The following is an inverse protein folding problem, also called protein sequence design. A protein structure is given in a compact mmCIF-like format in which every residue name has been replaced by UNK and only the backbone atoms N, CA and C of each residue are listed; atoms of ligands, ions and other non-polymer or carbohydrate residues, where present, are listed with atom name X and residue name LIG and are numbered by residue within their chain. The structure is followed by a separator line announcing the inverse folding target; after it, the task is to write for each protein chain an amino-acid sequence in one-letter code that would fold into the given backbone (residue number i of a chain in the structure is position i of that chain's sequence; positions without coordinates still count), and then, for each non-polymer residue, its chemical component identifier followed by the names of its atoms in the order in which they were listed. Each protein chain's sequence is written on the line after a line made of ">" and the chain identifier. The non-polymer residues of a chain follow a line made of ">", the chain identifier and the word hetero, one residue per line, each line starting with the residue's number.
data_IF_734875010435
#
_entry.id   IF_734875010435
#
_cell.length_a   1.000
_cell.length_b   1.000
_cell.length_c   1.000
_cell.angle_alpha   90.00
_cell.angle_beta   90.00
_cell.angle_gamma   90.00
#
_symmetry.space_group_name_H-M   'P 1'
#
loop_
_entity.id
_entity.type
_entity.pdbx_description
1 polymer ?
#
# COMPACT_ATOMS: atom_id res chain seq x y z
N UNK A 1 56.62 3.24 -8.45
CA UNK A 1 55.70 4.40 -7.79
C UNK A 1 54.41 4.57 -8.27
N UNK A 2 53.87 3.09 -8.88
CA UNK A 2 52.75 3.17 -9.51
C UNK A 2 51.56 1.69 -8.67
N UNK A 3 51.93 1.40 -7.91
CA UNK A 3 51.24 -0.16 -7.19
C UNK A 3 50.54 0.07 -6.07
N UNK A 4 50.64 1.60 -5.37
CA UNK A 4 50.14 1.79 -3.83
C UNK A 4 48.84 2.33 -3.80
N UNK A 5 48.03 2.55 -5.01
CA UNK A 5 46.86 3.70 -5.11
C UNK A 5 46.00 2.59 -5.43
N UNK A 6 45.75 1.25 -5.81
CA UNK A 6 44.57 0.85 -6.01
C UNK A 6 44.04 0.03 -4.76
N UNK A 7 44.75 0.28 -3.68
CA UNK A 7 44.53 -0.47 -2.57
C UNK A 7 43.31 -0.10 -1.43
N UNK A 8 43.39 1.08 -1.92
CA UNK A 8 42.29 2.24 -0.67
C UNK A 8 40.79 2.53 -1.09
N UNK A 9 40.51 2.24 -2.09
CA UNK A 9 39.07 2.37 -3.04
C UNK A 9 38.02 1.23 -2.91
N UNK A 10 38.49 -0.35 -1.94
CA UNK A 10 37.49 -1.37 -1.71
C UNK A 10 37.09 -1.31 -0.17
N UNK A 11 36.78 -0.49 0.49
CA UNK A 11 36.84 -0.97 2.06
C UNK A 11 35.15 0.30 2.18
N UNK A 12 34.75 0.64 1.61
CA UNK A 12 33.13 1.78 1.98
C UNK A 12 31.86 0.92 1.27
N UNK A 13 32.23 -0.24 1.58
CA UNK A 13 30.46 -0.29 0.93
C UNK A 13 29.87 -1.73 1.81
N UNK A 14 30.22 -1.54 3.14
CA UNK A 14 29.40 -2.75 4.26
C UNK A 14 28.73 -1.85 5.45
N UNK A 15 28.33 -0.71 5.10
CA UNK A 15 27.18 -0.11 5.87
C UNK A 15 25.86 -0.71 5.86
N UNK A 16 25.55 -2.13 5.45
CA UNK A 16 24.46 -2.68 5.61
C UNK A 16 23.97 -2.77 7.02
N UNK A 17 22.68 -1.50 7.38
CA UNK A 17 22.49 -1.08 8.68
C UNK A 17 21.87 -2.43 9.13
N UNK A 18 22.13 -3.07 10.03
CA UNK A 18 21.87 -3.93 11.18
C UNK A 18 20.51 -3.58 11.58
N UNK A 19 19.46 -3.04 11.17
CA UNK A 19 18.18 -2.57 10.98
C UNK A 19 17.55 -3.65 12.09
N UNK A 20 17.21 -3.62 13.85
CA UNK A 20 16.49 -4.50 14.07
C UNK A 20 15.28 -4.87 13.80
N UNK A 21 15.11 -6.34 13.92
CA UNK A 21 13.68 -7.01 13.43
C UNK A 21 12.63 -6.59 13.61
N UNK A 22 12.24 -5.59 14.74
CA UNK A 22 11.08 -4.24 14.45
C UNK A 22 11.12 -3.24 14.12
N UNK A 23 12.44 -3.13 13.79
CA UNK A 23 12.86 -1.80 12.35
C UNK A 23 12.16 -1.96 11.11
N UNK A 24 12.81 -3.29 10.71
CA UNK A 24 12.65 -3.62 9.34
C UNK A 24 10.91 -4.10 9.03
N UNK A 25 9.96 -4.55 9.97
CA UNK A 25 8.93 -4.69 10.48
C UNK A 25 8.16 -3.65 10.08
N UNK A 26 8.07 -2.54 10.88
CA UNK A 26 8.05 -0.86 10.62
C UNK A 26 8.11 -0.44 9.23
N UNK A 27 9.46 -0.57 8.74
CA UNK A 27 9.50 -0.14 7.74
C UNK A 27 8.95 -1.13 6.48
N UNK A 28 8.56 -2.00 6.48
CA UNK A 28 7.76 -2.71 5.71
C UNK A 28 6.49 -2.19 5.83
N UNK A 29 5.78 -2.10 6.87
CA UNK A 29 4.43 -1.76 6.85
C UNK A 29 4.37 -0.30 6.63
N UNK A 30 5.00 0.56 6.75
CA UNK A 30 5.01 2.03 6.17
C UNK A 30 4.91 1.55 4.97
N UNK A 31 5.91 1.31 3.73
CA UNK A 31 5.90 1.14 2.37
C UNK A 31 4.55 0.18 1.96
N UNK A 32 4.44 -0.82 2.37
CA UNK A 32 2.84 -1.20 1.71
C UNK A 32 1.77 -0.70 2.31
N UNK A 33 2.13 0.28 3.63
CA UNK A 33 0.57 0.86 4.02
C UNK A 33 0.49 2.34 2.54
N UNK A 34 1.78 3.02 2.37
CA UNK A 34 1.86 3.65 1.44
C UNK A 34 1.35 3.20 -0.16
N UNK A 35 2.00 2.35 -0.87
CA UNK A 35 1.81 1.42 -1.53
C UNK A 35 -0.11 1.60 -2.12
N UNK A 36 -0.67 0.49 -0.68
CA UNK A 36 -1.87 0.71 -0.82
C UNK A 36 -2.74 2.31 -0.70
N UNK A 37 -2.55 3.25 0.09
CA UNK A 37 -3.20 4.19 0.06
C UNK A 37 -3.11 4.43 -0.97
N UNK A 38 -2.06 4.58 -1.44
CA UNK A 38 -1.92 5.44 -3.53
C UNK A 38 -3.28 4.42 -4.44
N UNK A 39 -3.04 3.35 -4.20
CA UNK A 39 -3.95 2.67 -5.24
C UNK A 39 -5.36 2.47 -4.29
N UNK A 40 -5.89 3.13 -3.36
CA UNK A 40 -7.03 3.51 -2.25
C UNK A 40 -7.40 5.08 -3.21
N UNK A 41 -6.70 5.82 -2.54
CA UNK A 41 -6.45 7.04 -3.51
C UNK A 41 -7.34 7.14 -5.20
N UNK A 42 -6.10 6.75 -5.87
CA UNK A 42 -6.72 6.03 -7.34
C UNK A 42 -7.83 5.60 -7.47
N UNK A 43 -8.47 4.62 -6.89
CA UNK A 43 -10.00 3.85 -7.28
C UNK A 43 -11.19 5.12 -6.58
N UNK A 44 -10.73 5.56 -5.30
CA UNK A 44 -11.30 6.81 -4.89
C UNK A 44 -11.66 8.03 -5.81
N UNK A 45 -10.69 8.77 -6.65
CA UNK A 45 -10.57 9.50 -7.76
C UNK A 45 -10.84 9.07 -9.22
N UNK A 46 -11.10 8.02 -9.34
CA UNK A 46 -11.59 7.11 -10.37
C UNK A 46 -13.10 7.43 -10.27
N UNK A 47 -13.54 6.84 -8.88
CA UNK A 47 -15.28 7.20 -8.89
C UNK A 47 -15.44 8.17 -8.83
N UNK A 48 -14.56 9.21 -8.37
CA UNK A 48 -15.29 10.81 -8.57
C UNK A 48 -15.45 11.21 -9.69
N UNK A 49 -14.27 10.85 -10.68
CA UNK A 49 -14.33 11.31 -11.84
C UNK A 49 -15.65 11.07 -13.20
N UNK A 50 -15.73 9.53 -12.49
CA UNK A 50 -16.96 9.03 -12.88
C UNK A 50 -18.36 9.66 -12.77
N UNK A 51 -18.71 9.89 -11.57
CA UNK A 51 -19.73 10.27 -11.11
C UNK A 51 -19.65 11.79 -11.74
N UNK A 52 -18.56 12.68 -12.00
CA UNK A 52 -18.96 14.00 -12.58
C UNK A 52 -18.36 14.04 -13.99
N UNK A 53 -18.87 12.21 -14.37
CA UNK A 53 -19.02 12.14 -16.21
C UNK A 53 -17.53 12.93 -17.22
N UNK A 54 -16.58 12.78 -15.83
CA UNK A 54 -15.11 13.30 -16.57
C UNK A 54 -14.04 11.78 -17.06
N UNK A 55 -15.14 10.51 -16.68
CA UNK A 55 -14.46 9.29 -17.05
C UNK A 55 -15.31 7.73 -17.43
N UNK A 56 -14.98 7.46 -18.38
CA UNK A 56 -16.19 6.55 -18.67
C UNK A 56 -16.11 5.32 -18.24
N UNK A 57 -17.27 4.52 -17.62
CA UNK A 57 -17.33 3.44 -17.20
C UNK A 57 -16.39 2.22 -17.20
N UNK A 58 -16.14 2.03 -18.67
CA UNK A 58 -15.02 0.72 -18.79
C UNK A 58 -13.59 1.65 -18.48
N UNK A 59 -13.13 3.00 -18.44
CA UNK A 59 -11.90 3.34 -17.76
C UNK A 59 -11.81 3.40 -16.79
N UNK A 60 -12.70 3.56 -16.09
CA UNK A 60 -12.98 3.61 -14.37
C UNK A 60 -12.82 2.08 -13.92
N UNK A 61 -13.32 1.23 -14.85
CA UNK A 61 -13.38 -0.40 -14.08
C UNK A 61 -12.03 -0.74 -14.32
N UNK A 62 -11.00 -0.16 -15.33
CA UNK A 62 -9.61 -0.95 -15.66
C UNK A 62 -8.88 -0.22 -14.67
N UNK A 63 -9.17 0.96 -14.01
CA UNK A 63 -8.36 1.91 -13.03
C UNK A 63 -7.94 1.02 -11.70
N UNK A 64 -9.35 1.17 -11.40
CA UNK A 64 -9.89 0.13 -10.38
C UNK A 64 -9.52 -1.09 -10.55
N UNK A 65 -9.46 -2.10 -11.72
CA UNK A 65 -8.93 -3.67 -11.81
C UNK A 65 -7.22 -3.14 -11.55
N UNK A 66 -6.91 -2.56 -11.87
CA UNK A 66 -5.74 -2.41 -11.32
C UNK A 66 -5.18 -1.99 -10.04
N UNK A 67 -5.99 -0.92 -9.64
CA UNK A 67 -5.69 -0.36 -8.21
C UNK A 67 -5.54 -1.54 -7.06
N UNK A 68 -7.12 -2.58 -7.40
CA UNK A 68 -6.89 -3.89 -6.95
C UNK A 68 -5.81 -4.78 -6.63
N UNK A 69 -5.47 -5.03 -7.90
CA UNK A 69 -3.81 -5.98 -8.15
C UNK A 69 -2.73 -5.07 -7.10
N UNK A 70 -2.68 -3.91 -7.07
CA UNK A 70 -1.42 -2.80 -6.46
C UNK A 70 -1.57 -3.25 -4.50
N UNK A 71 -3.09 -3.11 -4.31
CA UNK A 71 -3.52 -3.22 -3.16
C UNK A 71 -2.82 -4.55 -2.75
N UNK A 72 -3.47 -5.83 -3.42
CA UNK A 72 -3.28 -7.12 -3.21
C UNK A 72 -1.74 -7.58 -3.03
N UNK A 73 -0.94 -7.11 -3.98
CA UNK A 73 0.72 -6.26 -3.77
C UNK A 73 1.03 -6.08 -2.79
N UNK A 74 0.47 -5.12 -1.98
CA UNK A 74 1.62 -4.47 -0.97
C UNK A 74 0.96 -5.42 0.49
N UNK A 75 -0.50 -5.94 0.17
CA UNK A 75 -0.91 -7.03 1.71
C UNK A 75 -0.26 -8.17 1.12
N UNK A 76 0.51 -8.65 0.17
CA UNK A 76 1.03 -10.34 0.09
C UNK A 76 2.49 -9.58 0.48
N UNK A 77 2.95 -8.50 0.10
CA UNK A 77 4.12 -8.22 0.44
C UNK A 77 4.75 -8.20 1.96
N UNK A 78 3.81 -7.39 2.66
CA UNK A 78 3.34 -7.53 3.82
C UNK A 78 3.57 -8.77 4.89
N UNK A 79 2.46 -9.63 4.12
CA UNK A 79 2.39 -10.47 4.59
C UNK A 79 3.49 -11.84 4.85
N UNK A 80 4.39 -11.35 4.26
CA UNK A 80 6.25 -12.44 3.97
C UNK A 80 6.74 -11.50 5.45
N UNK A 81 6.37 -10.87 6.10
CA UNK A 81 6.65 -10.32 7.23
C UNK A 81 6.55 -11.20 8.41
N UNK A 82 7.63 -11.17 9.41
CA UNK A 82 7.47 -11.95 10.83
C UNK A 82 7.95 -11.24 11.96
N UNK A 83 6.25 -10.89 12.66
CA UNK A 83 7.00 -10.46 14.27
C UNK A 83 7.69 -10.71 15.01
N UNK A 84 8.30 -10.33 15.94
CA UNK A 84 9.51 -11.57 16.68
C UNK A 84 9.32 -10.36 17.94
N UNK A 85 8.32 -9.44 18.41
CA UNK A 85 7.94 -9.09 19.58
C UNK A 85 6.34 -8.88 20.00
N UNK A 86 5.91 -8.69 21.09
CA UNK A 86 4.52 -8.66 21.16
C UNK A 86 4.35 -7.45 20.69
N UNK A 87 5.03 -6.39 20.82
CA UNK A 87 4.91 -4.76 19.89
C UNK A 87 4.86 -5.17 18.45
N UNK A 88 5.74 -5.92 18.04
CA UNK A 88 5.73 -6.09 16.48
C UNK A 88 4.51 -7.15 15.91
N UNK A 89 4.40 -7.79 17.02
CA UNK A 89 2.82 -8.60 16.30
C UNK A 89 1.38 -8.14 16.89
N UNK A 90 1.57 -6.86 17.61
CA UNK A 90 0.03 -6.01 17.59
C UNK A 90 0.18 -5.05 16.13
N UNK A 91 1.65 -4.75 16.12
CA UNK A 91 1.83 -3.80 14.65
C UNK A 91 1.26 -4.74 13.00
N UNK A 92 1.62 -6.03 13.45
CA UNK A 92 1.55 -6.97 12.23
C UNK A 92 -0.15 -6.92 11.50
N UNK A 93 -0.71 -7.21 13.49
CA UNK A 93 -2.13 -7.84 12.65
C UNK A 93 -2.88 -6.20 12.71
N UNK A 94 -2.24 -5.35 13.37
CA UNK A 94 -2.96 -3.77 12.83
C UNK A 94 -3.10 -3.79 11.09
N UNK A 95 -1.47 -3.37 10.57
CA UNK A 95 -1.35 -3.41 9.45
C UNK A 95 -2.02 -4.42 8.56
N UNK A 96 -2.35 -5.74 8.72
CA UNK A 96 -2.52 -6.45 7.86
C UNK A 96 -4.20 -6.43 7.90
N UNK A 97 -4.88 -5.88 8.94
CA UNK A 97 -6.73 -5.63 9.28
C UNK A 97 -6.67 -3.93 8.71
N UNK A 98 -5.75 -3.65 8.35
CA UNK A 98 -6.02 -1.63 7.34
C UNK A 98 -5.82 -2.25 5.97
N UNK A 99 -5.10 -2.70 5.69
CA UNK A 99 -4.81 -3.92 4.19
C UNK A 99 -5.81 -4.27 3.85
N UNK A 100 -6.27 -5.45 4.65
CA UNK A 100 -7.87 -6.05 4.27
C UNK A 100 -9.16 -5.63 4.26
N UNK A 101 -9.37 -4.49 5.32
CA UNK A 101 -10.00 -3.28 4.96
C UNK A 101 -10.68 -2.50 3.89
N UNK A 102 -8.56 -2.25 3.18
CA UNK A 102 -8.71 -1.51 2.43
C UNK A 102 -8.90 -2.36 0.69
N UNK A 103 -8.20 -3.56 0.65
CA UNK A 103 -8.61 -4.43 -0.29
C UNK A 103 -9.99 -5.09 -0.62
N UNK A 104 -11.05 -4.58 0.90
CA UNK A 104 -12.28 -5.22 0.68
C UNK A 104 -13.33 -3.71 -0.17
N UNK A 105 -12.70 -2.53 0.58
CA UNK A 105 -13.48 -1.46 -0.12
C UNK A 105 -12.70 -1.61 -1.81
N UNK A 106 -11.51 -1.70 -2.21
CA UNK A 106 -11.44 -1.36 -3.45
C UNK A 106 -12.18 -2.77 -4.45
N UNK A 107 -12.31 -3.80 -4.45
CA UNK A 107 -12.71 -4.89 -4.60
C UNK A 107 -14.77 -4.73 -4.85
N UNK A 108 -15.07 -4.12 -3.72
CA UNK A 108 -16.50 -3.88 -3.70
C UNK A 108 -16.86 -2.92 -4.84
N UNK A 109 -16.02 -1.86 -4.89
CA UNK A 109 -16.18 -0.59 -6.07
C UNK A 109 -15.89 -1.48 -7.36
N UNK A 110 -14.39 -2.13 -7.21
CA UNK A 110 -14.62 -2.72 -8.69
C UNK A 110 -15.57 -3.99 -9.17
N UNK A 111 -16.22 -4.56 -8.28
CA UNK A 111 -17.82 -5.64 -8.53
C UNK A 111 -18.66 -4.47 -9.07
N UNK A 112 -19.00 -3.10 -8.36
CA UNK A 112 -20.00 -2.20 -8.62
C UNK A 112 -19.41 -1.61 -10.14
N UNK A 113 -18.76 -1.37 -10.24
CA UNK A 113 -18.36 -1.11 -11.71
C UNK A 113 -18.62 -1.96 -12.88
N UNK A 114 -18.17 -3.40 -12.56
CA UNK A 114 -18.21 -4.52 -13.14
C UNK A 114 -19.98 -4.90 -13.45
N UNK A 115 -21.01 -4.42 -12.70
CA UNK A 115 -22.17 -4.39 -12.97
C UNK A 115 -22.77 -3.04 -13.22
N UNK A 116 -21.83 -2.27 -13.78
CA UNK A 116 -22.79 -0.89 -14.03
C UNK A 116 -23.43 -0.59 -13.18
N UNK A 117 -22.96 -0.28 -11.82
CA UNK A 117 -23.97 0.28 -10.89
C UNK A 117 -23.20 1.68 -10.02
N UNK A 118 -22.90 2.33 -10.46
CA UNK A 118 -22.20 3.72 -9.92
C UNK A 118 -22.58 4.41 -8.39
N UNK A 119 -24.35 3.73 -8.00
CA UNK A 119 -24.72 3.98 -7.04
C UNK A 119 -23.80 3.50 -6.22
N UNK A 120 -23.69 1.90 -6.22
CA UNK A 120 -23.14 1.25 -5.76
C UNK A 120 -21.69 1.23 -4.97
N UNK A 121 -20.79 1.68 -5.92
CA UNK A 121 -19.23 2.42 -6.36
C UNK A 121 -19.52 3.68 -5.24
N UNK A 122 -19.72 4.76 -5.61
CA UNK A 122 -20.19 5.69 -4.79
C UNK A 122 -20.60 5.44 -3.23
N UNK A 123 -21.65 4.17 -2.57
CA UNK A 123 -21.58 3.95 -1.20
C UNK A 123 -20.47 3.39 -0.78
N UNK A 124 -19.05 3.11 -1.18
CA UNK A 124 -17.62 2.99 -0.64
C UNK A 124 -16.49 4.29 -0.41
N UNK A 125 -16.78 5.30 -1.10
CA UNK A 125 -16.64 6.33 -1.31
C UNK A 125 -15.40 6.78 0.63
N UNK A 126 -17.18 6.57 1.73
CA UNK A 126 -16.57 6.66 2.77
C UNK A 126 -15.49 5.83 3.49
N UNK A 127 -15.50 4.50 2.84
CA UNK A 127 -14.73 3.56 3.49
C UNK A 127 -13.35 3.78 2.59
N UNK A 128 -13.35 3.81 0.96
CA UNK A 128 -11.87 4.30 1.21
C UNK A 128 -11.50 5.69 1.22
N UNK A 129 -11.86 6.82 2.21
CA UNK A 129 -11.50 7.98 2.67
C UNK A 129 -10.93 7.07 3.65
N UNK A 130 -11.80 6.09 4.73
CA UNK A 130 -10.99 5.60 6.00
C UNK A 130 -9.99 4.83 6.05
N UNK A 131 -10.16 4.08 4.94
CA UNK A 131 -9.32 3.00 4.69
C UNK A 131 -7.76 4.08 4.08
N UNK A 132 -7.35 5.05 3.10
CA UNK A 132 -6.34 5.94 2.79
C UNK A 132 -5.68 6.50 4.06
N UNK A 133 -7.12 6.88 4.99
CA UNK A 133 -6.60 7.60 6.36
C UNK A 133 -5.86 6.87 7.39
N UNK A 134 -5.91 5.94 7.12
CA UNK A 134 -5.85 4.42 8.18
C UNK A 134 -4.24 3.87 7.94
N UNK A 135 -4.36 3.79 6.36
CA UNK A 135 -3.05 3.43 5.78
C UNK A 135 -1.70 4.72 5.94
N UNK A 136 -2.72 5.98 5.63
CA UNK A 136 -1.62 7.12 5.66
C UNK A 136 -0.67 7.38 7.12
N UNK A 137 -1.44 6.87 8.74
CA UNK A 137 -1.08 6.79 10.03
C UNK A 137 -0.01 5.83 9.75
N UNK A 138 -0.13 4.55 8.95
CA UNK A 138 0.55 3.53 9.23
C UNK A 138 2.18 3.61 8.42
N UNK A 139 1.87 4.65 7.26
CA UNK A 139 2.64 4.96 5.99
C UNK A 139 4.06 6.37 7.14
N UNK A 140 3.15 7.01 8.23
CA UNK A 140 4.35 8.21 8.77
C UNK A 140 5.42 7.04 9.82
N UNK A 141 5.25 5.29 10.00
CA UNK A 141 5.83 4.85 11.17
C UNK A 141 7.29 4.68 10.86
N UNK A 142 7.50 5.56 9.76
CA UNK A 142 9.11 5.07 9.39
C UNK A 142 9.98 6.16 9.15
N UNK A 143 9.08 7.31 9.54
CA UNK A 143 9.76 8.67 9.50
C UNK A 143 10.38 9.21 11.28
#
# INVERSE_FOLDING_TARGET
>A
MRRAVAIMLLTILILSGCGSPDQKLRSAAAQSARSAASEVSTTRLAVEQLRAQRLWTRSAGQIVKDAEKGVETAASSFSAQQPSTPTSTRLYEQVTKTLDDAQTAVTAVRIALGNDDLAAAEQQLPALRQSAKDLGRIGELAQ
#
